data_IF_220268489854
#
_entry.id   IF_220268489854
#
_cell.length_a   1.000
_cell.length_b   1.000
_cell.length_c   1.000
_cell.angle_alpha   90.00
_cell.angle_beta   90.00
_cell.angle_gamma   90.00
#
_symmetry.space_group_name_H-M   'P 1'
#
loop_
_entity.id
_entity.type
_entity.pdbx_description
1 polymer ?
#
# COMPACT_ATOMS: atom_id res chain seq x y z
N UNK A 1 -18.62 -48.73 -8.43
CA UNK A 1 -18.43 -48.54 -7.05
C UNK A 1 -16.75 -47.66 -7.24
N UNK A 2 -16.81 -46.20 -6.84
CA UNK A 2 -15.50 -45.27 -6.78
C UNK A 2 -15.93 -44.63 -5.54
N UNK A 3 -14.90 -44.01 -4.83
CA UNK A 3 -14.65 -43.97 -3.68
C UNK A 3 -14.95 -42.42 -3.92
N UNK A 4 -15.99 -41.62 -3.12
CA UNK A 4 -15.98 -40.25 -2.75
C UNK A 4 -15.25 -40.16 -1.13
N UNK A 5 -14.39 -39.70 -0.92
CA UNK A 5 -13.46 -39.15 0.07
C UNK A 5 -13.23 -37.77 0.15
N UNK A 6 -14.40 -37.32 0.62
CA UNK A 6 -14.88 -35.86 1.04
C UNK A 6 -14.19 -35.50 2.33
N UNK A 7 -13.18 -35.38 2.58
CA UNK A 7 -12.51 -35.31 3.70
C UNK A 7 -13.11 -33.66 4.84
N UNK A 8 -14.14 -34.29 5.51
CA UNK A 8 -14.80 -33.37 5.79
C UNK A 8 -14.05 -33.06 7.74
N UNK A 9 -12.95 -31.99 7.34
CA UNK A 9 -12.30 -32.00 8.66
C UNK A 9 -13.61 -30.77 9.44
N UNK A 10 -14.08 -31.87 10.68
CA UNK A 10 -14.37 -32.09 11.62
C UNK A 10 -14.17 -30.00 12.22
N UNK A 11 -15.56 -29.07 12.23
CA UNK A 11 -15.25 -27.52 12.57
C UNK A 11 -14.72 -27.77 14.46
N UNK A 12 -14.73 -28.42 14.57
CA UNK A 12 -14.35 -28.46 16.14
C UNK A 12 -12.94 -28.75 16.28
N UNK A 13 -12.48 -28.85 14.91
CA UNK A 13 -10.67 -28.92 15.15
C UNK A 13 -10.20 -27.51 14.55
N UNK A 14 -10.71 -26.80 14.08
CA UNK A 14 -10.49 -25.56 12.76
C UNK A 14 -9.63 -24.46 14.06
N UNK A 15 -10.35 -24.17 15.44
CA UNK A 15 -9.79 -23.25 16.21
C UNK A 15 -8.28 -23.55 16.51
N UNK A 16 -8.23 -24.78 16.89
CA UNK A 16 -7.35 -25.16 17.66
C UNK A 16 -5.88 -24.94 16.63
N UNK A 17 -6.18 -25.55 15.08
CA UNK A 17 -5.72 -25.74 14.19
C UNK A 17 -4.93 -24.00 13.92
N UNK A 18 -5.92 -23.18 13.82
CA UNK A 18 -5.69 -21.64 13.61
C UNK A 18 -5.04 -21.04 15.06
N UNK A 19 -5.14 -21.75 15.93
CA UNK A 19 -3.72 -21.17 16.92
C UNK A 19 -2.52 -21.71 17.22
N UNK A 20 -2.31 -22.86 16.60
CA UNK A 20 -0.90 -23.26 16.54
C UNK A 20 -0.31 -22.63 14.76
N UNK A 21 -1.08 -21.96 14.41
CA UNK A 21 -0.59 -21.49 12.87
C UNK A 21 -0.41 -19.85 13.32
N UNK A 22 -1.09 -19.11 14.29
CA UNK A 22 -0.45 -18.27 14.63
C UNK A 22 0.44 -17.94 15.75
N UNK A 23 0.75 -19.25 16.66
CA UNK A 23 1.99 -19.27 17.34
C UNK A 23 3.14 -19.45 16.13
N UNK A 24 2.97 -20.26 15.25
CA UNK A 24 4.20 -20.89 14.66
C UNK A 24 4.13 -19.27 13.66
N UNK A 25 3.15 -18.63 13.25
CA UNK A 25 3.69 -17.10 12.52
C UNK A 25 4.39 -16.16 13.53
N UNK A 26 4.04 -15.96 14.68
CA UNK A 26 4.54 -15.09 15.94
C UNK A 26 5.84 -15.70 15.81
N UNK A 27 6.33 -16.75 16.38
CA UNK A 27 7.64 -16.96 16.21
C UNK A 27 8.64 -16.63 14.56
N UNK A 28 7.76 -16.76 14.14
CA UNK A 28 8.76 -16.84 12.67
C UNK A 28 8.87 -15.00 12.68
N UNK A 29 8.13 -14.03 13.00
CA UNK A 29 8.13 -12.73 13.28
C UNK A 29 9.04 -12.53 13.68
N UNK A 30 9.43 -13.07 15.20
CA UNK A 30 10.16 -12.74 15.89
C UNK A 30 11.89 -13.28 15.57
N UNK A 31 11.91 -14.30 14.90
CA UNK A 31 13.27 -14.46 13.80
C UNK A 31 13.52 -13.51 13.07
N UNK A 32 12.12 -13.13 12.19
CA UNK A 32 12.63 -11.93 11.17
C UNK A 32 13.33 -10.61 11.99
N UNK A 33 12.42 -9.84 13.08
CA UNK A 33 12.90 -8.81 13.67
C UNK A 33 13.77 -8.59 14.85
N UNK A 34 14.11 -9.70 15.19
CA UNK A 34 15.15 -9.88 16.39
C UNK A 34 16.51 -9.59 15.97
N UNK A 35 17.12 -8.59 15.71
CA UNK A 35 18.73 -8.66 15.16
C UNK A 35 19.23 -8.22 16.40
N UNK A 36 18.67 -7.93 17.46
CA UNK A 36 19.51 -8.24 18.94
C UNK A 36 19.38 -6.68 19.35
N UNK A 37 18.95 -5.56 19.04
CA UNK A 37 18.89 -4.14 19.44
C UNK A 37 17.22 -4.08 20.55
N UNK A 38 17.52 -4.11 21.69
CA UNK A 38 16.46 -4.13 22.62
C UNK A 38 16.42 -3.02 23.23
N UNK A 39 15.60 -1.92 22.98
CA UNK A 39 15.17 -0.60 23.58
C UNK A 39 14.08 -1.08 24.97
N UNK A 40 15.17 -1.36 25.89
CA UNK A 40 14.10 -0.92 26.91
C UNK A 40 13.47 0.53 27.53
N UNK A 41 12.55 0.97 27.14
CA UNK A 41 12.15 2.14 27.58
C UNK A 41 10.30 1.33 28.44
N UNK A 42 10.63 2.12 29.58
CA UNK A 42 9.88 1.52 30.76
C UNK A 42 9.98 0.52 31.91
N UNK A 43 10.97 0.46 32.84
CA UNK A 43 11.03 -0.43 33.98
C UNK A 43 9.71 -0.56 35.07
N UNK A 44 8.57 -0.46 34.62
CA UNK A 44 7.61 -0.30 36.04
C UNK A 44 6.88 -1.67 35.31
N UNK A 45 6.36 -2.02 34.30
CA UNK A 45 5.60 -3.33 33.37
C UNK A 45 6.18 -4.66 33.57
N UNK A 46 7.32 -4.82 34.30
CA UNK A 46 8.34 -5.79 34.29
C UNK A 46 7.97 -6.66 34.99
N UNK A 47 7.32 -6.39 36.25
CA UNK A 47 6.75 -7.86 37.30
C UNK A 47 5.95 -8.46 37.15
N UNK A 48 5.19 -8.87 35.61
CA UNK A 48 4.39 -9.61 35.41
C UNK A 48 4.52 -11.11 34.47
N UNK A 49 5.83 -11.00 34.08
CA UNK A 49 6.41 -11.42 32.96
C UNK A 49 7.46 -12.49 32.86
N UNK A 50 7.35 -13.43 33.46
CA UNK A 50 7.86 -15.01 33.29
C UNK A 50 7.12 -16.14 32.21
N UNK A 51 7.94 -16.51 31.16
CA UNK A 51 7.79 -17.35 30.02
C UNK A 51 7.00 -16.67 28.90
N UNK A 52 7.59 -16.54 27.53
CA UNK A 52 8.89 -17.08 27.29
C UNK A 52 9.79 -16.15 25.84
N UNK A 53 10.83 -16.05 26.61
CA UNK A 53 11.41 -15.52 25.51
C UNK A 53 12.84 -14.71 26.53
N UNK A 54 14.01 -15.15 25.79
CA UNK A 54 15.35 -15.06 26.78
C UNK A 54 15.97 -14.25 26.39
N UNK A 55 16.42 -13.31 27.62
CA UNK A 55 17.70 -12.55 27.67
C UNK A 55 18.82 -12.42 27.12
N UNK A 56 19.63 -11.62 26.38
CA UNK A 56 20.84 -10.81 26.98
C UNK A 56 21.18 -9.68 25.73
N UNK A 57 22.05 -8.58 26.25
CA UNK A 57 21.87 -7.18 25.93
C UNK A 57 22.81 -6.42 24.57
N UNK A 58 22.53 -5.27 25.01
CA UNK A 58 23.33 -3.88 24.31
C UNK A 58 22.77 -4.34 22.42
N UNK A 59 22.16 -3.00 21.90
CA UNK A 59 22.88 -1.54 21.42
C UNK A 59 21.90 -0.81 20.85
N UNK A 60 21.95 0.79 21.25
CA UNK A 60 21.19 1.62 20.87
C UNK A 60 21.39 2.03 18.99
N UNK A 61 20.24 1.17 18.43
CA UNK A 61 20.56 1.88 16.68
C UNK A 61 19.05 2.35 16.26
N UNK A 62 19.41 3.99 16.59
CA UNK A 62 17.84 4.44 16.49
C UNK A 62 17.05 4.48 15.40
N UNK A 63 18.03 3.99 14.14
CA UNK A 63 17.04 3.80 12.56
C UNK A 63 16.61 2.27 12.50
N UNK A 64 17.00 1.19 13.23
CA UNK A 64 16.81 0.06 13.58
C UNK A 64 14.82 -0.35 13.56
N UNK A 65 14.31 -1.12 12.79
CA UNK A 65 12.94 -1.56 13.01
C UNK A 65 12.76 -2.56 13.79
N UNK A 66 12.20 -2.26 14.98
CA UNK A 66 12.13 -3.52 15.67
C UNK A 66 10.62 -4.37 16.00
N UNK A 67 10.78 -4.96 16.25
CA UNK A 67 9.24 -5.74 16.64
C UNK A 67 9.43 -6.42 17.76
N UNK A 68 8.22 -5.74 18.73
CA UNK A 68 7.96 -6.30 20.37
C UNK A 68 6.64 -7.48 20.19
N UNK A 69 6.52 -8.42 20.56
CA UNK A 69 5.28 -9.33 20.80
C UNK A 69 5.25 -9.32 22.45
N UNK A 70 4.15 -8.61 22.60
CA UNK A 70 3.94 -8.80 24.00
C UNK A 70 2.81 -9.90 24.10
N UNK A 71 2.81 -11.26 24.39
CA UNK A 71 1.82 -12.36 24.71
C UNK A 71 0.99 -11.79 25.94
N UNK A 72 -0.25 -11.73 25.86
CA UNK A 72 -1.31 -11.88 27.22
C UNK A 72 -1.25 -12.68 27.81
N UNK A 73 -0.34 -13.23 28.30
CA UNK A 73 -0.36 -14.90 29.14
C UNK A 73 -1.84 -15.09 30.30
N UNK A 74 -2.63 -16.08 30.02
CA UNK A 74 -3.09 -16.56 31.05
C UNK A 74 -4.81 -16.13 30.66
N UNK A 75 -5.00 -15.18 30.69
CA UNK A 75 -6.71 -14.84 30.98
C UNK A 75 -7.14 -13.77 29.99
N UNK A 76 -6.65 -13.29 28.73
CA UNK A 76 -6.94 -13.09 27.54
C UNK A 76 -7.22 -13.16 26.41
N UNK A 77 -8.06 -12.34 24.98
CA UNK A 77 -8.53 -13.51 24.07
C UNK A 77 -7.69 -12.69 23.02
N UNK A 78 -6.89 -12.31 22.74
CA UNK A 78 -5.84 -11.59 22.17
C UNK A 78 -4.62 -11.15 22.54
N UNK A 79 -3.39 -11.53 21.71
CA UNK A 79 -1.76 -11.43 21.52
C UNK A 79 -1.97 -9.69 20.94
N UNK A 80 -0.42 -8.71 21.26
CA UNK A 80 -0.40 -7.47 20.65
C UNK A 80 0.67 -7.69 19.83
N UNK A 81 1.06 -7.47 19.21
CA UNK A 81 2.08 -6.95 18.17
C UNK A 81 2.36 -5.55 18.07
N UNK A 82 3.64 -5.35 18.42
CA UNK A 82 4.05 -3.53 17.74
C UNK A 82 5.53 -3.91 17.31
N UNK A 83 5.30 -2.98 16.52
CA UNK A 83 6.26 -2.73 14.91
C UNK A 83 6.56 -1.18 15.52
N UNK A 84 7.79 -0.70 15.33
CA UNK A 84 8.46 0.38 15.07
C UNK A 84 8.31 0.69 14.26
N UNK A 85 7.86 2.22 13.72
CA UNK A 85 8.00 2.70 12.75
C UNK A 85 8.97 4.43 12.87
N UNK A 86 10.23 4.37 13.00
CA UNK A 86 11.01 5.67 13.44
C UNK A 86 10.68 6.28 12.34
N UNK A 87 9.92 6.80 10.89
CA UNK A 87 9.95 7.60 9.57
C UNK A 87 8.84 8.66 10.23
N UNK A 88 7.88 7.79 11.19
CA UNK A 88 6.85 8.92 11.61
C UNK A 88 6.96 9.40 13.06
N UNK A 89 8.12 9.28 13.57
CA UNK A 89 8.63 9.94 15.09
C UNK A 89 9.37 8.37 15.93
N UNK A 90 10.02 9.43 16.49
CA UNK A 90 11.05 8.55 17.13
C UNK A 90 10.39 7.26 17.79
N UNK A 91 9.40 7.19 18.46
CA UNK A 91 8.71 6.57 19.22
C UNK A 91 7.25 6.11 18.75
N UNK A 92 7.21 6.34 17.30
CA UNK A 92 6.05 5.99 16.71
C UNK A 92 6.15 4.52 16.22
N UNK A 93 4.75 4.13 16.44
CA UNK A 93 4.54 2.62 16.36
C UNK A 93 3.21 2.24 16.05
N UNK A 94 3.40 0.77 15.71
CA UNK A 94 2.14 0.50 14.95
C UNK A 94 1.35 -0.82 15.79
N UNK A 95 0.47 -0.75 16.67
CA UNK A 95 -0.01 -1.78 17.30
C UNK A 95 -1.02 -2.69 16.66
N UNK A 96 -1.08 -4.13 16.69
CA UNK A 96 -1.90 -4.65 15.80
C UNK A 96 -2.19 -5.96 16.81
N UNK A 97 -3.71 -5.85 17.61
CA UNK A 97 -4.42 -6.91 18.48
C UNK A 97 -4.55 -7.83 17.22
N UNK A 98 -4.17 -8.77 17.66
CA UNK A 98 -4.51 -10.38 16.92
C UNK A 98 -5.35 -11.11 18.54
N UNK A 99 -6.59 -11.73 17.61
CA UNK A 99 -7.12 -12.59 18.67
C UNK A 99 -6.67 -13.49 18.47
N UNK A 100 -7.05 -14.41 19.92
CA UNK A 100 -6.28 -15.89 20.56
C UNK A 100 -7.06 -16.60 20.39
N UNK A 101 -8.81 -16.28 20.07
CA UNK A 101 -9.87 -17.61 19.97
C UNK A 101 -10.00 -18.32 19.13
N UNK A 102 -9.14 -18.32 17.86
CA UNK A 102 -8.83 -18.78 16.37
C UNK A 102 -9.54 -18.50 15.74
N UNK A 103 -10.38 -17.01 15.77
CA UNK A 103 -10.78 -16.28 14.32
C UNK A 103 -9.56 -16.01 13.61
N UNK A 104 -8.61 -15.95 13.64
CA UNK A 104 -7.65 -15.74 12.78
C UNK A 104 -6.28 -16.71 12.24
N UNK A 105 -6.20 -16.84 10.93
CA UNK A 105 -6.16 -16.15 10.20
C UNK A 105 -7.47 -15.95 9.21
N UNK A 106 -8.44 -16.92 10.06
CA UNK A 106 -9.92 -16.87 8.75
C UNK A 106 -10.51 -16.80 9.86
N UNK A 107 -11.56 -15.91 9.59
CA UNK A 107 -13.41 -15.70 10.18
C UNK A 107 -14.36 -15.25 8.94
N UNK A 108 -14.81 -15.86 8.36
CA UNK A 108 -15.87 -15.75 7.55
C UNK A 108 -16.99 -14.60 7.76
N UNK A 109 -17.23 -14.78 9.14
CA UNK A 109 -18.58 -14.29 9.89
C UNK A 109 -17.79 -12.85 10.57
N UNK A 110 -16.75 -13.01 11.23
CA UNK A 110 -16.33 -11.51 12.16
C UNK A 110 -16.20 -10.15 11.36
N UNK A 111 -16.27 -9.35 12.25
CA UNK A 111 -15.64 -7.59 11.39
C UNK A 111 -14.35 -7.83 11.92
N UNK A 112 -13.12 -7.83 11.22
CA UNK A 112 -12.40 -7.48 10.88
C UNK A 112 -11.29 -8.06 11.90
N UNK A 113 -10.43 -8.89 11.87
CA UNK A 113 -9.82 -9.79 12.75
C UNK A 113 -8.81 -9.62 13.32
N UNK A 114 -8.29 -8.11 12.93
CA UNK A 114 -6.78 -7.55 13.66
C UNK A 114 -7.48 -6.25 13.53
N UNK A 115 -7.16 -5.20 15.37
CA UNK A 115 -7.27 -3.95 15.39
C UNK A 115 -6.21 -3.80 15.10
N UNK A 116 -5.68 -2.54 14.24
CA UNK A 116 -4.80 -1.77 14.30
C UNK A 116 -4.89 -0.32 14.86
N UNK A 117 -3.92 -0.20 15.15
CA UNK A 117 -3.76 1.74 15.99
C UNK A 117 -2.26 1.87 15.81
N UNK A 118 -1.92 3.34 15.37
CA UNK A 118 -0.76 4.15 15.22
C UNK A 118 -0.80 4.71 16.48
N UNK A 119 0.34 4.44 17.25
CA UNK A 119 0.77 5.31 18.14
C UNK A 119 2.06 6.26 18.87
N UNK A 120 1.88 7.66 19.33
CA UNK A 120 3.17 8.21 19.37
C UNK A 120 3.65 8.93 17.95
N UNK A 121 2.77 9.07 16.72
CA UNK A 121 3.27 9.60 16.09
C UNK A 121 3.34 11.15 15.68
N UNK A 122 4.52 11.97 15.01
CA UNK A 122 4.80 13.08 15.28
C UNK A 122 4.97 13.88 14.32
N UNK A 123 5.67 13.32 13.34
CA UNK A 123 5.93 13.48 11.81
C UNK A 123 5.23 13.77 10.96
N UNK A 124 3.89 13.42 11.24
CA UNK A 124 2.68 13.61 10.07
C UNK A 124 1.58 13.73 10.96
N UNK A 125 0.29 14.61 10.31
CA UNK A 125 -0.49 14.78 10.62
C UNK A 125 -1.82 13.67 11.07
N UNK A 126 -3.34 14.32 11.45
CA UNK A 126 -4.11 13.67 11.73
C UNK A 126 -5.08 13.05 10.14
N UNK A 127 -4.68 13.93 9.33
CA UNK A 127 -5.30 12.96 7.80
C UNK A 127 -4.57 12.07 7.04
N UNK A 128 -3.59 12.37 7.79
CA UNK A 128 -2.08 11.36 7.50
C UNK A 128 -2.35 9.94 8.17
N UNK A 129 -2.14 10.17 9.37
CA UNK A 129 -2.35 9.08 9.99
C UNK A 129 -4.05 8.19 10.05
N UNK A 130 -5.19 8.89 9.13
CA UNK A 130 -6.53 8.04 8.95
C UNK A 130 -6.30 7.66 7.12
N UNK A 131 -5.19 8.06 6.73
CA UNK A 131 -5.51 7.75 5.15
C UNK A 131 -4.35 6.36 5.32
N UNK A 132 -3.20 6.28 6.14
CA UNK A 132 -2.47 5.35 6.68
C UNK A 132 -3.47 4.21 6.99
N UNK A 133 -4.53 4.34 8.20
CA UNK A 133 -5.31 3.76 8.95
C UNK A 133 -6.13 2.81 7.70
N UNK A 134 -6.84 3.84 6.82
CA UNK A 134 -7.39 3.46 5.79
C UNK A 134 -7.24 1.92 5.21
N UNK A 135 -5.55 2.28 4.60
CA UNK A 135 -5.02 1.74 3.83
C UNK A 135 -4.68 0.55 4.46
N UNK A 136 -4.62 0.40 5.60
CA UNK A 136 -4.49 -0.99 6.17
C UNK A 136 -5.28 -1.63 6.18
N UNK A 137 -6.41 -1.07 6.79
CA UNK A 137 -7.94 -1.45 6.32
C UNK A 137 -8.36 -2.37 5.39
N UNK A 138 -8.14 -1.19 4.27
CA UNK A 138 -8.40 -2.12 2.95
C UNK A 138 -7.64 -3.38 2.37
N UNK A 139 -6.49 -2.83 2.83
CA UNK A 139 -5.71 -4.20 2.74
C UNK A 139 -5.92 -5.68 3.60
N UNK A 140 -5.94 -5.72 4.35
CA UNK A 140 -6.70 -6.28 5.33
C UNK A 140 -7.79 -7.18 5.10
N UNK A 141 -9.08 -6.09 4.81
CA UNK A 141 -10.01 -6.60 4.06
C UNK A 141 -10.02 -7.87 2.89
N UNK A 142 -9.00 -7.01 2.19
CA UNK A 142 -8.53 -8.03 0.62
C UNK A 142 -8.22 -9.53 1.17
N UNK A 143 -7.35 -9.81 1.78
CA UNK A 143 -6.40 -10.83 2.54
C UNK A 143 -7.15 -11.39 3.35
N UNK A 144 -8.03 -11.04 4.27
CA UNK A 144 -8.90 -11.73 5.26
C UNK A 144 -10.07 -12.83 4.30
N UNK A 145 -10.64 -12.27 2.98
CA UNK A 145 -11.00 -13.51 2.07
C UNK A 145 -10.55 -13.86 1.61
N UNK A 146 -9.20 -14.21 1.58
CA UNK A 146 -8.81 -15.32 0.68
C UNK A 146 -8.22 -16.80 1.99
N UNK A 147 -8.13 -16.00 3.39
CA UNK A 147 -7.71 -16.58 4.20
C UNK A 147 -6.07 -17.31 4.45
N UNK A 148 -5.90 -17.23 5.47
CA UNK A 148 -4.45 -18.06 5.56
C UNK A 148 -3.12 -16.54 6.46
N UNK A 149 -2.16 -16.76 6.89
CA UNK A 149 -1.30 -16.08 7.96
C UNK A 149 -1.01 -15.02 7.14
N UNK A 150 -0.76 -14.04 7.14
CA UNK A 150 -0.42 -12.46 6.62
C UNK A 150 -0.04 -11.65 7.44
N UNK A 151 0.56 -11.39 8.73
CA UNK A 151 1.13 -10.50 9.91
C UNK A 151 2.28 -10.57 9.18
N UNK A 152 2.70 -11.02 8.80
CA UNK A 152 4.42 -10.71 8.18
C UNK A 152 4.23 -9.87 6.60
N UNK A 153 2.97 -10.36 6.01
CA UNK A 153 2.97 -9.00 4.95
C UNK A 153 2.30 -7.54 5.11
N UNK A 154 1.24 -7.75 6.67
CA UNK A 154 0.63 -6.44 6.66
C UNK A 154 1.62 -5.68 8.03
N UNK A 155 2.58 -6.16 8.21
CA UNK A 155 3.76 -5.27 9.42
C UNK A 155 4.38 -5.07 8.25
N UNK A 156 5.23 -5.48 7.44
CA UNK A 156 5.49 -5.41 6.21
C UNK A 156 5.10 -3.95 5.00
N UNK A 157 3.95 -4.15 5.23
CA UNK A 157 2.81 -3.07 4.21
C UNK A 157 2.59 -1.85 5.19
N UNK A 158 2.14 -2.15 6.40
CA UNK A 158 2.40 -0.70 7.17
C UNK A 158 3.76 0.12 7.64
N UNK A 159 5.08 -0.59 7.01
CA UNK A 159 6.10 -0.46 7.05
C UNK A 159 6.28 0.89 6.01
N UNK A 160 5.98 0.40 4.71
CA UNK A 160 6.17 0.63 3.31
C UNK A 160 5.42 1.95 3.36
N UNK A 161 4.27 1.79 3.91
CA UNK A 161 3.06 3.18 3.96
C UNK A 161 3.32 3.95 4.91
N UNK A 162 3.87 3.70 6.00
CA UNK A 162 4.62 4.63 7.10
C UNK A 162 5.87 5.56 7.06
N UNK A 163 7.02 4.74 5.94
CA UNK A 163 7.66 5.35 4.99
C UNK A 163 7.19 6.55 3.96
N UNK A 164 6.54 5.57 3.00
CA UNK A 164 5.83 6.77 2.18
C UNK A 164 5.10 8.38 2.41
N UNK A 165 4.51 7.93 3.68
CA UNK A 165 3.78 9.11 4.32
C UNK A 165 4.82 10.11 4.89
N UNK A 166 5.82 9.63 5.31
CA UNK A 166 6.70 10.46 5.94
C UNK A 166 7.49 11.00 5.06
N UNK A 167 7.94 10.65 4.05
CA UNK A 167 8.59 10.94 2.65
C UNK A 167 7.37 12.10 2.00
N UNK A 168 6.80 12.18 1.72
CA UNK A 168 6.07 13.07 1.59
C UNK A 168 5.52 14.03 2.56
N UNK A 169 5.75 14.17 3.81
CA UNK A 169 5.80 15.29 4.87
C UNK A 169 7.01 16.24 4.86
N UNK A 170 7.64 15.35 4.18
CA UNK A 170 9.20 16.17 4.42
C UNK A 170 9.23 16.89 2.76
N UNK A 171 8.65 17.03 1.71
CA UNK A 171 8.40 17.48 1.07
C UNK A 171 7.68 18.67 0.63
N UNK A 172 6.23 18.36 1.29
CA UNK A 172 5.75 19.36 1.52
C UNK A 172 6.29 20.92 2.47
N UNK A 173 7.42 20.69 2.84
CA UNK A 173 7.98 21.63 3.95
C UNK A 173 8.61 21.83 3.34
N UNK A 174 8.93 21.59 1.62
CA UNK A 174 10.68 22.26 0.74
C UNK A 174 10.15 22.42 -0.59
N UNK A 175 8.59 22.66 -0.58
CA UNK A 175 8.43 23.11 -2.30
C UNK A 175 8.16 24.64 -2.35
N UNK A 176 9.42 24.92 -2.84
CA UNK A 176 9.73 26.46 -3.19
C UNK A 176 10.35 26.23 -4.71
N UNK A 177 9.45 26.31 -5.68
CA UNK A 177 10.01 26.36 -7.21
C UNK A 177 11.16 25.65 -7.85
N UNK A 178 10.62 25.63 -9.02
CA UNK A 178 11.50 25.14 -10.06
C UNK A 178 10.54 24.84 -11.25
N UNK A 179 10.68 26.24 -11.96
CA UNK A 179 9.90 26.00 -13.41
C UNK A 179 10.73 26.08 -14.26
N UNK A 180 10.85 25.09 -15.33
CA UNK A 180 11.88 25.11 -16.36
C UNK A 180 10.56 25.16 -18.00
N UNK A 181 10.87 26.03 -18.91
CA UNK A 181 10.26 26.52 -19.84
C UNK A 181 10.59 25.97 -21.11
N UNK A 182 9.65 25.54 -22.26
CA UNK A 182 9.58 24.70 -23.01
C UNK A 182 10.28 24.58 -24.60
N UNK A 183 10.29 24.39 -25.20
CA UNK A 183 10.38 24.55 -27.16
C UNK A 183 9.43 24.02 -27.90
N UNK A 184 9.73 24.57 -29.56
CA UNK A 184 8.52 24.40 -30.35
C UNK A 184 8.35 23.35 -31.31
N UNK A 185 7.63 23.36 -32.07
CA UNK A 185 6.97 23.53 -33.45
C UNK A 185 8.15 21.79 -34.47
N UNK A 186 6.93 21.09 -34.81
CA UNK A 186 7.17 20.47 -36.55
C UNK A 186 5.71 20.11 -36.94
N UNK A 187 5.38 20.69 -38.07
CA UNK A 187 4.17 20.53 -38.67
C UNK A 187 4.58 18.75 -39.69
N UNK A 188 3.84 17.81 -39.59
CA UNK A 188 3.81 17.03 -41.01
C UNK A 188 1.97 16.50 -41.07
N UNK A 189 1.78 16.41 -42.09
CA UNK A 189 0.08 15.52 -42.61
C UNK A 189 0.56 14.21 -41.88
N UNK A 190 -0.07 14.17 -40.78
CA UNK A 190 -0.47 12.82 -40.79
C UNK A 190 -1.97 12.99 -39.49
N UNK A 191 -3.00 12.45 -40.19
CA UNK A 191 -4.69 12.42 -39.30
C UNK A 191 -3.58 12.94 -37.68
N UNK A 192 -4.50 13.97 -36.83
CA UNK A 192 -3.82 14.01 -35.48
C UNK A 192 -4.08 12.56 -34.62
N UNK A 193 -2.95 12.56 -34.13
CA UNK A 193 -2.73 11.23 -33.30
C UNK A 193 -2.76 11.74 -31.51
N UNK A 194 -3.61 10.97 -31.17
CA UNK A 194 -3.28 11.19 -29.58
C UNK A 194 -2.44 9.64 -28.98
N UNK A 195 -1.71 9.81 -28.28
CA UNK A 195 -0.61 9.47 -27.19
C UNK A 195 -1.28 8.94 -26.03
N UNK A 196 -0.89 7.67 -25.97
CA UNK A 196 -1.73 7.23 -24.33
C UNK A 196 -0.42 6.30 -23.92
N UNK A 197 -0.58 6.07 -22.51
CA UNK A 197 0.02 5.10 -21.43
C UNK A 197 -0.59 4.87 -20.24
N UNK A 198 -0.36 3.35 -20.02
CA UNK A 198 -0.84 2.71 -18.95
C UNK A 198 0.24 2.49 -18.30
N UNK A 199 0.24 2.93 -17.15
CA UNK A 199 1.14 2.95 -16.08
C UNK A 199 0.88 1.71 -14.92
N UNK A 200 1.13 0.76 -14.40
CA UNK A 200 1.38 0.36 -13.28
C UNK A 200 2.25 1.13 -12.05
N UNK A 201 1.25 1.13 -10.79
CA UNK A 201 2.13 1.43 -9.82
C UNK A 201 2.00 0.31 -8.64
N UNK A 202 2.72 0.02 -7.94
CA UNK A 202 2.56 -0.55 -6.22
C UNK A 202 1.39 -0.24 -5.87
N UNK A 203 1.26 1.26 -5.57
CA UNK A 203 0.19 2.59 -4.82
C UNK A 203 0.59 3.35 -5.32
N UNK A 204 -0.90 4.61 -4.89
CA UNK A 204 -0.46 5.81 -5.41
C UNK A 204 -1.91 6.34 -4.58
N UNK A 205 -1.01 6.20 -2.73
CA UNK A 205 -1.59 6.51 -1.74
C UNK A 205 -1.17 8.15 -0.82
N UNK A 206 0.13 8.65 -1.57
CA UNK A 206 0.89 9.48 -0.66
C UNK A 206 0.14 10.75 -1.38
N UNK A 207 0.55 11.65 -0.76
CA UNK A 207 -0.50 12.82 -1.37
C UNK A 207 0.36 14.01 -1.83
N UNK A 208 1.61 13.82 -1.76
CA UNK A 208 2.74 13.92 -2.68
C UNK A 208 2.66 13.35 -3.92
N UNK A 209 2.77 12.19 -3.96
CA UNK A 209 2.72 11.53 -5.41
C UNK A 209 1.32 12.12 -5.93
N UNK A 210 0.53 12.21 -5.43
CA UNK A 210 -0.70 12.50 -6.43
C UNK A 210 -1.33 13.89 -6.76
N UNK A 211 -0.46 15.17 -6.01
CA UNK A 211 -0.12 16.47 -6.21
C UNK A 211 1.08 16.61 -7.36
N UNK A 212 2.01 15.98 -7.30
CA UNK A 212 2.96 15.44 -8.11
C UNK A 212 2.76 15.38 -9.53
N UNK A 213 1.71 14.33 -9.81
CA UNK A 213 0.81 13.75 -11.05
C UNK A 213 0.22 14.95 -11.65
N UNK A 214 -0.68 15.08 -10.72
CA UNK A 214 -1.18 16.42 -11.35
C UNK A 214 -1.12 17.49 -11.54
N UNK A 215 0.49 17.93 -10.95
CA UNK A 215 1.44 19.79 -11.60
C UNK A 215 1.62 19.07 -12.49
N UNK A 216 2.63 17.85 -12.68
CA UNK A 216 3.26 17.12 -14.10
C UNK A 216 2.10 17.37 -15.06
N UNK A 217 0.63 17.17 -14.68
CA UNK A 217 -0.08 16.85 -16.04
C UNK A 217 -0.53 17.99 -16.32
N UNK A 218 -0.68 19.06 -15.88
CA UNK A 218 -0.97 20.46 -15.88
C UNK A 218 0.16 21.11 -16.46
N UNK A 219 1.43 20.58 -16.24
CA UNK A 219 2.62 21.51 -16.88
C UNK A 219 2.39 20.97 -18.24
N UNK A 220 2.20 19.76 -18.71
CA UNK A 220 2.19 18.99 -19.75
C UNK A 220 1.10 18.84 -20.81
N UNK A 221 0.05 19.78 -20.30
CA UNK A 221 -0.91 20.10 -20.93
C UNK A 221 -1.68 18.45 -21.30
N UNK A 222 -1.53 17.75 -20.29
CA UNK A 222 -2.04 16.07 -20.63
C UNK A 222 -3.20 15.66 -19.70
N UNK A 223 -4.21 14.70 -20.44
CA UNK A 223 -5.45 14.44 -19.54
C UNK A 223 -5.27 13.36 -19.01
N UNK A 224 -6.14 12.79 -18.22
CA UNK A 224 -5.63 11.56 -17.53
C UNK A 224 -6.57 11.21 -16.47
N UNK A 225 -6.33 9.81 -15.80
CA UNK A 225 -6.90 8.97 -14.67
C UNK A 225 -5.77 8.82 -13.56
N UNK A 226 -6.14 8.84 -12.21
CA UNK A 226 -5.28 8.30 -11.14
C UNK A 226 -6.03 7.32 -10.19
N UNK A 227 -5.72 6.09 -10.51
CA UNK A 227 -6.13 5.27 -9.20
C UNK A 227 -5.56 5.36 -8.17
N UNK A 228 -6.06 5.51 -7.31
CA UNK A 228 -5.61 6.44 -5.86
C UNK A 228 -5.41 4.39 -5.08
N UNK A 229 -4.59 4.16 -4.09
CA UNK A 229 -4.82 2.61 -3.47
C UNK A 229 -3.95 1.72 -3.69
N UNK A 230 -4.42 0.96 -3.91
CA UNK A 230 -3.75 -0.48 -4.14
C UNK A 230 -4.29 -1.55 -5.45
N UNK A 231 -4.07 -2.20 -6.54
CA UNK A 231 -2.49 -1.63 -6.80
C UNK A 231 -2.70 0.20 -7.36
N UNK A 232 -1.93 0.95 -7.59
CA UNK A 232 -1.70 2.44 -8.08
C UNK A 232 -2.07 2.01 -9.62
N UNK A 233 -2.71 2.54 -10.29
CA UNK A 233 -2.54 2.95 -11.76
C UNK A 233 -2.68 4.12 -12.37
N UNK A 234 -2.21 4.47 -13.59
CA UNK A 234 -2.01 6.10 -14.23
C UNK A 234 -2.81 5.43 -15.45
N UNK A 235 -3.93 6.35 -16.08
CA UNK A 235 -3.61 6.36 -17.51
C UNK A 235 -3.61 7.98 -18.05
N UNK A 236 -2.68 8.03 -18.82
CA UNK A 236 -2.74 9.79 -19.61
C UNK A 236 -2.73 9.37 -20.97
N UNK A 237 -2.74 11.03 -21.90
CA UNK A 237 -2.92 10.90 -23.06
C UNK A 237 -2.87 12.04 -23.31
N UNK A 238 -2.54 12.74 -24.46
CA UNK A 238 -2.11 13.92 -24.93
C UNK A 238 -0.62 13.71 -26.79
N UNK A 239 0.03 14.84 -26.83
CA UNK A 239 0.44 14.54 -27.95
C UNK A 239 1.67 13.39 -27.37
N UNK A 240 2.31 13.02 -28.36
CA UNK A 240 3.31 12.38 -28.00
C UNK A 240 4.52 12.63 -27.13
N UNK A 241 5.10 14.17 -27.42
CA UNK A 241 6.28 14.57 -26.45
C UNK A 241 6.30 14.50 -25.20
N UNK A 242 4.83 15.42 -25.19
CA UNK A 242 3.93 15.32 -23.47
C UNK A 242 3.75 14.26 -22.82
N UNK A 243 3.59 13.06 -23.33
CA UNK A 243 2.95 11.83 -22.82
C UNK A 243 4.28 11.17 -22.12
N UNK A 244 5.12 11.08 -23.34
CA UNK A 244 7.05 10.75 -23.09
C UNK A 244 7.79 11.72 -22.01
N UNK A 245 7.01 12.70 -22.32
CA UNK A 245 8.34 13.72 -21.29
C UNK A 245 7.21 13.58 -19.74
N UNK A 246 6.06 13.43 -19.27
CA UNK A 246 5.30 12.78 -18.51
C UNK A 246 5.82 11.69 -17.71
N UNK A 247 5.93 10.51 -18.90
CA UNK A 247 6.46 9.15 -18.25
C UNK A 247 7.60 9.00 -17.90
N UNK A 248 8.70 9.99 -18.56
CA UNK A 248 10.16 10.10 -18.33
C UNK A 248 10.34 10.61 -16.96
N UNK A 249 10.24 11.93 -16.68
CA UNK A 249 9.89 11.99 -15.00
C UNK A 249 9.36 11.26 -14.47
N UNK A 250 8.03 10.69 -14.01
CA UNK A 250 7.38 9.89 -12.95
C UNK A 250 8.42 8.41 -13.10
N UNK A 251 9.02 8.03 -14.28
CA UNK A 251 9.86 7.11 -13.95
C UNK A 251 11.67 7.53 -13.05
N UNK A 252 11.96 8.65 -13.31
CA UNK A 252 13.14 8.95 -12.37
C UNK A 252 12.94 9.05 -11.28
N UNK A 253 11.73 8.82 -10.57
CA UNK A 253 11.28 8.84 -9.22
C UNK A 253 11.40 7.60 -9.10
N UNK A 254 12.21 7.73 -7.30
CA UNK A 254 12.44 6.13 -6.76
C UNK A 254 10.70 5.76 -6.39
N UNK A 255 9.74 5.79 -6.72
CA UNK A 255 8.34 4.88 -6.34
C UNK A 255 8.48 3.33 -6.81
N UNK A 256 8.25 2.91 -5.83
CA UNK A 256 8.41 1.41 -5.87
C UNK A 256 7.44 0.71 -7.31
N UNK A 257 8.19 -0.40 -8.20
CA UNK A 257 7.12 -0.78 -8.83
C UNK A 257 6.47 -0.43 -10.21
N UNK A 258 6.80 1.16 -10.24
CA UNK A 258 6.97 1.52 -11.26
C UNK A 258 6.93 1.50 -12.52
N UNK A 259 5.69 0.99 -13.39
CA UNK A 259 5.92 0.53 -14.61
C UNK A 259 5.15 0.81 -15.78
N UNK A 260 5.59 1.19 -17.27
CA UNK A 260 4.64 1.29 -18.36
C UNK A 260 4.31 -0.13 -18.46
N UNK A 261 3.16 -0.28 -18.20
CA UNK A 261 2.48 -1.76 -18.99
C UNK A 261 1.65 -1.84 -20.75
N UNK A 262 1.46 -0.36 -21.25
CA UNK A 262 1.01 -0.32 -22.40
C UNK A 262 1.39 1.19 -23.11
N UNK A 263 1.94 1.10 -24.21
CA UNK A 263 1.64 2.39 -24.49
C UNK A 263 1.07 2.06 -26.06
N UNK A 264 0.93 3.29 -27.00
CA UNK A 264 0.38 3.79 -28.17
C UNK A 264 -0.17 4.93 -28.57
N UNK A 265 -1.04 4.67 -29.70
CA UNK A 265 -1.80 5.93 -30.53
C UNK A 265 -3.08 5.28 -30.97
N UNK A 266 -3.78 6.98 -31.12
CA UNK A 266 -5.41 6.70 -31.30
C UNK A 266 -5.27 8.00 -32.24
N UNK A 267 -5.64 7.32 -33.42
CA UNK A 267 -6.58 8.67 -34.16
C UNK A 267 -7.32 9.61 -33.62
N UNK A 268 -7.70 10.97 -33.46
CA UNK A 268 -8.56 11.77 -32.90
C UNK A 268 -10.06 11.73 -33.70
N UNK A 269 -10.17 11.14 -34.30
CA UNK A 269 -11.25 10.69 -35.03
C UNK A 269 -12.26 9.98 -34.01
N UNK A 270 -11.57 9.16 -34.03
CA UNK A 270 -12.05 7.80 -33.02
C UNK A 270 -11.54 7.87 -31.39
N UNK A 271 -11.32 8.73 -31.34
CA UNK A 271 -10.95 8.88 -29.09
C UNK A 271 -11.85 10.36 -29.09
N UNK A 272 -12.47 9.83 -27.81
CA UNK A 272 -13.19 11.06 -26.66
C UNK A 272 -12.16 11.56 -26.07
N UNK A 273 -11.63 12.96 -26.22
CA UNK A 273 -10.54 13.11 -25.61
C UNK A 273 -10.71 13.01 -23.98
N UNK A 274 -9.62 13.05 -22.96
CA UNK A 274 -10.13 13.34 -21.23
C UNK A 274 -9.67 14.45 -21.35
N UNK A 275 -10.32 15.42 -20.59
CA UNK A 275 -9.93 17.08 -20.05
C UNK A 275 -8.60 17.11 -20.15
N UNK A 276 -8.20 18.07 -21.03
CA UNK A 276 -6.48 18.52 -20.75
C UNK A 276 -6.41 19.05 -19.58
N UNK A 277 -4.94 19.09 -18.91
CA UNK A 277 -4.21 19.66 -18.19
C UNK A 277 -4.86 19.33 -16.66
N UNK A 278 -5.53 17.92 -16.63
CA UNK A 278 -6.63 17.21 -15.63
C UNK A 278 -5.95 15.92 -15.19
N UNK A 279 -5.47 15.20 -14.12
CA UNK A 279 -5.93 13.73 -13.87
C UNK A 279 -6.49 14.15 -13.04
N UNK A 280 -8.01 12.80 -13.15
CA UNK A 280 -8.97 12.88 -12.27
C UNK A 280 -8.38 11.46 -11.32
N UNK A 281 -8.39 12.13 -9.67
CA UNK A 281 -8.00 11.01 -8.83
C UNK A 281 -9.26 10.15 -8.55
N UNK A 282 -8.94 8.65 -8.81
CA UNK A 282 -10.25 7.73 -8.43
C UNK A 282 -9.86 7.34 -7.27
N UNK A 283 -10.78 7.12 -6.66
CA UNK A 283 -10.54 6.40 -4.61
C UNK A 283 -11.16 4.98 -4.67
N UNK A 284 -10.98 4.01 -4.18
CA UNK A 284 -11.48 2.84 -3.38
C UNK A 284 -12.34 3.19 -2.33
N UNK A 285 -13.50 2.04 -2.28
CA UNK A 285 -13.49 1.27 -3.06
C UNK A 285 -14.70 1.07 -4.17
N UNK A 286 -14.10 1.15 -5.79
CA UNK A 286 -14.69 1.72 -6.84
C UNK A 286 -13.62 2.13 -8.07
N UNK A 287 -12.46 2.84 -7.37
CA UNK A 287 -11.66 3.64 -8.50
C UNK A 287 -10.82 2.08 -9.76
N UNK A 288 -10.89 1.25 -9.59
CA UNK A 288 -10.47 0.14 -10.41
C UNK A 288 -11.67 0.21 -11.32
N UNK A 289 -13.08 0.01 -10.82
CA UNK A 289 -14.19 -0.39 -11.74
C UNK A 289 -14.44 1.75 -12.41
N UNK A 290 -14.12 2.28 -11.82
CA UNK A 290 -14.34 3.59 -12.57
C UNK A 290 -13.43 3.44 -13.62
N UNK A 291 -11.93 3.37 -13.03
CA UNK A 291 -10.69 3.36 -14.08
C UNK A 291 -11.39 2.84 -15.33
N UNK A 292 -11.74 1.42 -15.48
CA UNK A 292 -11.93 0.30 -16.64
C UNK A 292 -12.88 1.53 -17.28
N UNK A 293 -14.21 1.86 -16.51
CA UNK A 293 -15.77 2.85 -17.41
C UNK A 293 -14.60 3.82 -18.43
N UNK A 294 -14.03 5.54 -17.52
CA UNK A 294 -13.38 5.87 -18.43
C UNK A 294 -12.63 5.92 -18.92
N UNK A 295 -11.33 4.48 -19.13
CA UNK A 295 -10.97 3.88 -20.44
C UNK A 295 -11.45 3.72 -21.25
N UNK A 296 -12.98 2.57 -21.54
CA UNK A 296 -13.68 2.27 -22.23
C UNK A 296 -14.46 3.51 -23.03
N UNK A 297 -14.87 5.04 -22.21
CA UNK A 297 -15.25 6.02 -22.77
C UNK A 297 -14.17 6.71 -23.42
N UNK A 298 -12.98 6.61 -23.40
CA UNK A 298 -11.73 7.48 -24.05
C UNK A 298 -11.45 6.43 -25.42
N UNK A 299 -12.62 5.72 -25.73
CA UNK A 299 -11.88 4.47 -26.50
C UNK A 299 -11.06 3.69 -26.78
N UNK A 300 -9.87 3.42 -25.42
CA UNK A 300 -9.19 2.66 -25.28
C UNK A 300 -10.10 1.32 -25.34
N UNK A 301 -9.37 0.10 -25.70
CA UNK A 301 -9.64 -1.43 -25.28
C UNK A 301 -9.90 -2.12 -24.42
N UNK A 302 -10.71 -2.80 -24.08
CA UNK A 302 -10.71 -3.50 -22.61
C UNK A 302 -9.53 -4.42 -22.17
N UNK A 303 -9.29 -4.94 -23.15
CA UNK A 303 -8.24 -5.81 -22.95
C UNK A 303 -6.64 -5.21 -22.11
N UNK A 304 -6.95 -4.18 -22.91
CA UNK A 304 -5.19 -3.21 -22.33
C UNK A 304 -6.02 -2.62 -20.62
N UNK A 305 -7.12 -2.71 -20.28
CA UNK A 305 -7.17 -2.79 -18.43
C UNK A 305 -6.47 -3.78 -17.85
N UNK A 306 -7.16 -5.11 -18.40
CA UNK A 306 -7.14 -6.75 -17.90
C UNK A 306 -5.45 -6.75 -17.95
N UNK A 307 -4.57 -6.08 -18.68
CA UNK A 307 -3.16 -5.95 -18.49
C UNK A 307 -2.49 -5.19 -17.52
N UNK A 308 -3.38 -4.28 -16.92
CA UNK A 308 -3.11 -3.95 -15.53
C UNK A 308 -2.65 -4.59 -14.47
N UNK A 309 -3.80 -5.63 -14.22
CA UNK A 309 -4.50 -6.58 -13.45
C UNK A 309 -3.42 -8.00 -12.90
N UNK A 310 -2.41 -8.17 -14.22
CA UNK A 310 -1.47 -8.87 -14.66
C UNK A 310 -0.10 -9.12 -13.94
N UNK A 311 0.22 -9.62 -12.56
CA UNK A 311 1.00 -9.55 -12.10
C UNK A 311 2.54 -9.83 -13.17
#
# INVERSE_FOLDING_TARGET
MMDSSSSFVSLSRQPVLNQSRLEEELTALLAIYNDGSIANDDDDEQQALTSTVCTMDSSHDNSSRTLHITPHVARRSSCAVRLRLPTLGPQAHLLVTVPTDGSYPSDTDSVMPLNLKFDNVTHVDEEAVSAMNNSLLDWVHARTVVGGEYLLELLQYAAEVADDVAADAIRDADAHVTSVSGVSAGEAETSPRLSYRVIHSHHIIAKGKRTFLSDLARELDIGGYVKVGWPGAIVVEGTKENVDAYVQEILRLSWKQIRVRWEGELELTKARCFARGVVVELHDPGGMKALKSAMADGGLPNDLFDSLLLK
#
